data_IF_103817574528
#
_entry.id   IF_103817574528
#
_cell.length_a   1.000
_cell.length_b   1.000
_cell.length_c   1.000
_cell.angle_alpha   90.00
_cell.angle_beta   90.00
_cell.angle_gamma   90.00
#
_symmetry.space_group_name_H-M   'P 1'
#
loop_
_entity.id
_entity.type
_entity.pdbx_description
1 polymer ?
#
# COMPACT_ATOMS: atom_id res chain seq x y z
N UNK A 1 -18.84 9.13 -18.28
CA UNK A 1 -18.63 9.23 -16.66
C UNK A 1 -17.92 7.77 -16.72
N UNK A 2 -16.56 7.42 -16.89
CA UNK A 2 -16.26 5.99 -17.07
C UNK A 2 -16.56 5.28 -15.48
N UNK A 3 -16.68 4.20 -15.47
CA UNK A 3 -16.79 3.06 -14.26
C UNK A 3 -15.75 3.55 -13.12
N UNK A 4 -14.70 3.48 -13.42
CA UNK A 4 -13.67 4.37 -12.37
C UNK A 4 -14.61 5.28 -11.49
N UNK A 5 -14.85 6.54 -12.20
CA UNK A 5 -15.31 7.32 -11.50
C UNK A 5 -16.77 6.91 -10.78
N UNK A 6 -17.37 6.21 -11.43
CA UNK A 6 -18.66 5.82 -10.55
C UNK A 6 -18.53 5.00 -9.27
N UNK A 7 -17.68 4.12 -9.37
CA UNK A 7 -17.08 3.33 -7.99
C UNK A 7 -16.46 4.63 -7.07
N UNK A 8 -15.51 5.48 -7.34
CA UNK A 8 -15.10 6.73 -6.91
C UNK A 8 -16.11 7.51 -6.06
N UNK A 9 -17.48 7.96 -6.74
CA UNK A 9 -18.22 8.66 -6.29
C UNK A 9 -18.89 7.86 -5.38
N UNK A 10 -19.43 6.55 -5.32
CA UNK A 10 -20.05 5.52 -4.23
C UNK A 10 -18.81 5.51 -2.85
N UNK A 11 -18.02 5.02 -3.30
CA UNK A 11 -17.16 4.49 -2.08
C UNK A 11 -16.70 5.54 -1.52
N UNK A 12 -17.01 6.80 -1.99
CA UNK A 12 -16.89 8.47 -1.00
C UNK A 12 -18.12 8.51 -0.40
N UNK A 13 -19.48 8.19 -0.44
CA UNK A 13 -20.41 8.22 0.14
C UNK A 13 -20.56 7.52 1.34
N UNK A 14 -20.02 7.03 1.29
CA UNK A 14 -19.86 6.00 2.79
C UNK A 14 -18.87 6.15 3.88
N UNK A 15 -19.32 5.67 4.84
CA UNK A 15 -18.98 6.16 6.33
C UNK A 15 -17.28 5.73 5.91
N UNK A 16 -16.09 6.14 6.89
CA UNK A 16 -14.97 5.93 6.74
C UNK A 16 -14.45 4.57 6.60
N UNK A 17 -15.18 3.56 7.70
CA UNK A 17 -14.95 2.35 8.25
C UNK A 17 -15.15 1.58 6.56
N UNK A 18 -16.53 1.98 6.19
CA UNK A 18 -16.85 0.65 5.02
C UNK A 18 -15.82 1.26 3.81
N UNK A 19 -15.60 2.54 3.52
CA UNK A 19 -14.82 3.39 2.79
C UNK A 19 -13.48 2.42 2.77
N UNK A 20 -13.04 1.70 4.05
CA UNK A 20 -11.55 1.16 3.85
C UNK A 20 -11.40 -0.28 3.91
N UNK A 21 -13.41 -0.98 4.51
CA UNK A 21 -13.31 -2.03 3.60
C UNK A 21 -13.27 -2.25 1.90
N UNK A 22 -14.14 -1.42 1.61
CA UNK A 22 -14.10 -1.07 -0.42
C UNK A 22 -12.83 -1.05 -0.73
N UNK A 23 -11.44 -0.59 -0.15
CA UNK A 23 -9.85 -0.42 -0.55
C UNK A 23 -9.52 -1.54 -0.24
N UNK A 24 -9.75 -2.54 0.62
CA UNK A 24 -9.10 -3.64 0.97
C UNK A 24 -9.47 -4.83 0.25
N UNK A 25 -11.11 -4.99 -0.47
CA UNK A 25 -11.46 -5.79 -1.28
C UNK A 25 -11.10 -5.53 -2.65
N UNK A 26 -10.54 -4.07 -2.75
CA UNK A 26 -10.23 -3.95 -4.02
C UNK A 26 -8.53 -4.51 -4.30
N UNK A 27 -7.91 -4.40 -3.30
CA UNK A 27 -6.83 -4.40 -2.92
C UNK A 27 -6.39 -5.92 -2.94
N UNK A 28 -7.22 -7.12 -2.48
CA UNK A 28 -7.07 -8.56 -2.46
C UNK A 28 -8.14 -8.84 -3.52
N UNK A 29 -8.44 -8.12 -4.51
CA UNK A 29 -8.54 -8.38 -5.53
C UNK A 29 -7.61 -8.35 -6.84
N UNK A 30 -6.58 -7.67 -6.65
CA UNK A 30 -5.15 -7.46 -7.01
C UNK A 30 -4.07 -8.62 -6.95
N UNK A 31 -4.30 -8.88 -5.51
CA UNK A 31 -3.41 -9.98 -4.93
C UNK A 31 -3.70 -11.33 -5.71
N UNK A 32 -4.63 -11.54 -6.13
CA UNK A 32 -5.28 -12.77 -6.88
C UNK A 32 -4.20 -13.24 -7.68
N UNK A 33 -3.96 -12.00 -8.66
CA UNK A 33 -3.12 -12.56 -9.78
C UNK A 33 -1.46 -11.66 -10.16
N UNK A 34 -0.62 -12.20 -8.85
CA UNK A 34 0.17 -11.27 -8.60
C UNK A 34 1.68 -11.09 -10.30
N UNK A 35 1.04 -11.70 -11.33
CA UNK A 35 1.31 -11.89 -12.47
C UNK A 35 1.00 -10.36 -13.60
N UNK A 36 -0.06 -10.11 -13.17
CA UNK A 36 -1.22 -8.81 -13.58
C UNK A 36 -0.10 -7.50 -13.21
N UNK A 37 0.70 -7.65 -12.56
CA UNK A 37 1.85 -6.51 -11.93
C UNK A 37 2.71 -6.42 -11.95
N UNK A 38 3.42 -7.16 -12.77
CA UNK A 38 4.66 -8.27 -12.63
C UNK A 38 5.58 -7.16 -12.31
N UNK A 39 6.36 -6.97 -11.48
CA UNK A 39 7.95 -6.69 -10.68
C UNK A 39 8.97 -6.63 -11.65
N UNK A 40 9.75 -5.39 -11.95
CA UNK A 40 11.12 -5.62 -12.79
C UNK A 40 12.20 -6.41 -12.04
N UNK A 41 13.44 -7.20 -12.09
CA UNK A 41 14.16 -7.28 -11.85
C UNK A 41 15.08 -6.99 -10.65
N UNK A 42 15.22 -5.67 -10.98
CA UNK A 42 15.50 -4.00 -9.69
C UNK A 42 14.56 -4.07 -8.91
N UNK A 43 13.43 -3.63 -9.21
CA UNK A 43 12.50 -4.54 -7.81
C UNK A 43 12.24 -5.58 -7.08
N UNK A 44 12.67 -6.65 -7.70
CA UNK A 44 12.82 -7.78 -6.75
C UNK A 44 13.43 -8.13 -5.99
N UNK A 45 14.98 -7.61 -6.40
CA UNK A 45 16.31 -7.63 -5.71
C UNK A 45 16.09 -6.66 -4.62
N UNK A 46 15.79 -5.79 -4.91
CA UNK A 46 15.37 -4.51 -3.74
C UNK A 46 15.22 -5.02 -2.96
N UNK A 47 13.69 -5.63 -3.01
CA UNK A 47 12.87 -5.99 -2.40
C UNK A 47 13.93 -7.38 -1.64
N UNK A 48 13.97 -8.30 -1.99
CA UNK A 48 14.55 -9.71 -1.59
C UNK A 48 15.40 -8.87 -0.03
N UNK A 49 17.11 -7.83 -0.63
CA UNK A 49 17.45 -7.16 0.36
C UNK A 49 16.86 -6.89 1.33
N UNK A 50 15.97 -5.98 1.25
CA UNK A 50 15.52 -5.26 2.20
C UNK A 50 14.57 -6.50 3.54
N UNK A 51 14.09 -7.77 2.76
CA UNK A 51 13.26 -8.72 4.01
C UNK A 51 14.88 -8.80 4.36
N UNK A 52 15.91 -9.18 3.88
CA UNK A 52 16.93 -9.62 4.50
C UNK A 52 17.46 -8.70 5.74
N UNK A 53 17.25 -7.95 5.18
CA UNK A 53 17.96 -6.89 5.94
C UNK A 53 17.46 -6.26 7.24
N UNK A 54 15.85 -6.84 7.23
CA UNK A 54 15.00 -6.76 8.42
C UNK A 54 15.09 -7.96 9.00
N UNK A 55 15.25 -8.98 8.34
CA UNK A 55 15.51 -10.42 8.95
C UNK A 55 16.55 -10.71 10.00
N UNK A 56 17.83 -9.67 9.61
CA UNK A 56 19.13 -9.98 9.72
C UNK A 56 18.81 -8.68 11.97
N UNK A 57 18.05 -7.55 11.14
CA UNK A 57 18.05 -6.40 12.65
C UNK A 57 16.65 -5.86 11.82
N UNK A 58 15.78 -6.39 13.07
CA UNK A 58 14.07 -5.80 13.23
C UNK A 58 14.05 -4.72 13.70
N UNK A 59 15.94 -3.82 13.86
CA UNK A 59 15.13 -2.22 14.09
C UNK A 59 15.66 -1.41 13.10
N UNK A 60 16.02 -1.99 11.72
CA UNK A 60 16.33 -1.16 10.43
C UNK A 60 15.51 -0.15 10.07
N UNK A 61 14.13 -0.63 10.42
CA UNK A 61 12.67 0.18 9.91
C UNK A 61 12.96 1.62 10.93
N UNK A 62 12.32 2.30 10.02
CA UNK A 62 11.94 3.46 11.11
C UNK A 62 10.69 3.31 11.57
N UNK A 63 10.23 3.97 12.69
CA UNK A 63 9.08 3.97 13.58
C UNK A 63 7.82 4.99 12.35
N UNK A 64 6.72 4.05 12.71
CA UNK A 64 5.46 4.78 11.83
C UNK A 64 5.34 5.81 12.67
N UNK A 65 5.36 6.01 13.37
CA UNK A 65 5.24 7.52 14.48
C UNK A 65 6.46 8.86 13.99
N UNK A 66 8.00 7.98 14.45
CA UNK A 66 8.65 9.17 13.50
C UNK A 66 8.31 9.34 11.99
N UNK A 67 8.18 8.34 11.17
CA UNK A 67 7.59 8.75 9.33
C UNK A 67 6.30 9.81 9.53
N UNK A 68 5.44 9.56 10.59
CA UNK A 68 4.58 10.48 10.79
C UNK A 68 5.00 12.66 11.41
N UNK A 69 6.16 12.01 12.29
CA UNK A 69 6.43 13.25 12.75
C UNK A 69 7.24 14.28 11.66
N UNK A 70 7.83 13.08 10.88
CA UNK A 70 8.18 14.25 9.94
C UNK A 70 7.89 14.68 8.59
N UNK A 71 6.46 13.63 7.98
CA UNK A 71 5.79 14.54 7.43
C UNK A 71 4.68 15.77 7.93
N UNK A 72 4.23 15.58 9.30
CA UNK A 72 3.80 16.75 9.98
C UNK A 72 4.45 18.17 10.19
N UNK A 73 6.15 17.80 10.14
CA UNK A 73 7.11 19.31 9.81
C UNK A 73 7.62 19.52 8.63
N UNK A 74 6.98 18.90 7.67
CA UNK A 74 7.35 19.47 6.36
C UNK A 74 6.07 19.65 5.70
N UNK A 75 4.73 20.07 6.13
CA UNK A 75 3.49 20.70 5.78
C UNK A 75 2.75 21.84 6.62
#
# INVERSE_FOLDING_TARGET
MTVSERIIREALLLPPAQRLAVIDRLWDGLAVSPEALPLSDEQRRELDRRIEAMDHDPTCGVSWEDVKSERRKQG
#
